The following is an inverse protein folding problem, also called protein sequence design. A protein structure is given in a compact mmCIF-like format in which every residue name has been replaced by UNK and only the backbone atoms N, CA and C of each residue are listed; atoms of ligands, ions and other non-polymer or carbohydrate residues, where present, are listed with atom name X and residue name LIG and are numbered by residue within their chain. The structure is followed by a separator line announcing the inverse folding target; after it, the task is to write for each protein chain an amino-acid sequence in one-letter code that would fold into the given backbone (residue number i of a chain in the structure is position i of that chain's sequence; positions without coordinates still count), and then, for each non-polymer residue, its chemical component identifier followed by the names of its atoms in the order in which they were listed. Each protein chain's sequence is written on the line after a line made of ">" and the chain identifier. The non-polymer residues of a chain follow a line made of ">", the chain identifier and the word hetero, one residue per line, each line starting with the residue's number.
data_IF_840832249580
#
_entry.id   IF_840832249580
#
_cell.length_a   1.000
_cell.length_b   1.000
_cell.length_c   1.000
_cell.angle_alpha   90.00
_cell.angle_beta   90.00
_cell.angle_gamma   90.00
#
_symmetry.space_group_name_H-M   'P 1'
#
loop_
_entity.id
_entity.type
_entity.pdbx_description
1 polymer ?
#
# COMPACT_ATOMS: atom_id res chain seq x y z
N UNK A 1 -2.13 -14.15 -7.20
CA UNK A 1 -1.53 -13.37 -6.23
C UNK A 1 -0.73 -12.23 -6.99
N UNK A 2 -0.42 -10.59 -6.43
CA UNK A 2 0.17 -9.75 -7.25
C UNK A 2 1.27 -9.34 -6.07
N UNK A 3 2.39 -9.37 -6.49
CA UNK A 3 3.29 -8.39 -5.32
C UNK A 3 4.02 -7.51 -5.65
N UNK A 4 3.74 -6.12 -4.35
CA UNK A 4 4.30 -4.81 -4.85
C UNK A 4 5.54 -4.84 -3.66
N UNK A 5 6.10 -3.85 -3.80
CA UNK A 5 7.42 -3.61 -3.16
C UNK A 5 7.65 -2.27 -2.96
N UNK A 6 8.20 -1.39 -1.57
CA UNK A 6 8.51 -0.33 -1.35
C UNK A 6 10.00 -0.04 -1.83
N UNK A 7 10.13 0.86 -1.98
CA UNK A 7 11.93 0.82 -3.05
C UNK A 7 12.68 0.61 -1.83
N UNK A 8 12.74 0.36 -0.33
CA UNK A 8 13.36 -0.03 0.28
C UNK A 8 13.64 -1.45 0.67
N UNK A 9 12.80 -2.25 -0.34
CA UNK A 9 12.70 -3.54 -0.63
C UNK A 9 11.14 -4.41 0.52
N UNK A 10 10.72 -3.75 1.06
CA UNK A 10 9.45 -4.21 1.79
C UNK A 10 8.25 -4.89 1.07
N UNK A 11 8.20 -5.82 0.92
CA UNK A 11 7.58 -6.79 -0.09
C UNK A 11 5.67 -7.16 0.40
N UNK A 12 4.96 -7.42 -0.05
CA UNK A 12 3.67 -7.62 0.32
C UNK A 12 2.61 -8.25 -0.99
N UNK A 13 1.49 -8.90 -0.58
CA UNK A 13 1.74 -9.61 -1.25
C UNK A 13 -0.22 -9.29 -1.53
N UNK A 14 -0.87 -9.02 -2.36
CA UNK A 14 -2.33 -8.12 -2.74
C UNK A 14 -3.03 -9.10 -3.53
N UNK A 15 -4.19 -9.69 -3.05
CA UNK A 15 -5.15 -10.43 -3.79
C UNK A 15 -5.80 -9.21 -4.57
N UNK A 16 -6.50 -10.21 -6.04
CA UNK A 16 -7.06 -9.35 -6.92
C UNK A 16 -8.61 -9.14 -6.64
N UNK A 17 -8.61 -9.74 -5.02
CA UNK A 17 -9.72 -9.43 -4.64
C UNK A 17 -9.69 -8.24 -3.82
N UNK A 18 -8.88 -8.20 -3.24
CA UNK A 18 -8.50 -6.71 -2.88
C UNK A 18 -8.99 -5.65 -3.60
N UNK A 19 -8.16 -5.80 -4.62
CA UNK A 19 -8.06 -4.38 -5.68
C UNK A 19 -9.34 -4.76 -6.38
N UNK A 20 -10.20 -5.16 -6.06
CA UNK A 20 -11.73 -5.16 -6.98
C UNK A 20 -12.73 -5.03 -5.87
N UNK A 21 -12.30 -3.77 -5.28
CA UNK A 21 -13.44 -3.29 -3.93
C UNK A 21 -13.69 -1.81 -4.19
N UNK A 22 -14.33 -1.47 -4.31
CA UNK A 22 -14.82 -0.15 -3.95
C UNK A 22 -14.71 0.82 -2.96
N UNK A 23 -14.51 0.24 -1.84
CA UNK A 23 -13.99 0.82 -0.41
C UNK A 23 -12.60 0.92 -0.70
N UNK A 24 -12.17 0.08 -1.42
CA UNK A 24 -10.79 0.53 -1.32
C UNK A 24 -10.41 1.94 -2.25
N UNK A 25 -11.33 1.67 -3.12
CA UNK A 25 -11.30 3.09 -4.07
C UNK A 25 -11.28 4.46 -3.69
N UNK A 26 -12.58 4.37 -2.97
CA UNK A 26 -12.94 5.19 -2.35
C UNK A 26 -11.82 5.83 -0.97
N UNK A 27 -11.41 4.32 -0.64
CA UNK A 27 -10.57 4.98 0.93
C UNK A 27 -9.43 5.82 -0.01
N UNK A 28 -8.78 5.09 -1.43
CA UNK A 28 -7.63 5.98 -2.17
C UNK A 28 -7.99 7.28 -2.47
N UNK A 29 -8.91 7.56 -2.88
CA UNK A 29 -9.47 8.89 -3.39
C UNK A 29 -9.67 9.72 -2.67
N UNK A 30 -9.75 9.37 -1.04
CA UNK A 30 -9.83 9.75 0.23
C UNK A 30 -8.62 10.52 0.37
N UNK A 31 -7.57 9.38 0.48
CA UNK A 31 -6.16 10.13 0.92
C UNK A 31 -5.20 11.09 -0.15
N UNK A 32 -6.01 11.07 -1.59
CA UNK A 32 -5.32 11.81 -2.24
C UNK A 32 -5.83 12.88 -2.45
N UNK A 33 -7.30 12.97 -1.83
CA UNK A 33 -7.79 14.63 -0.95
C UNK A 33 -6.81 14.98 0.11
N UNK A 34 -6.21 14.11 0.25
CA UNK A 34 -5.39 14.70 1.54
C UNK A 34 -6.15 14.36 3.25
N UNK A 35 -6.88 13.40 3.13
CA UNK A 35 -7.72 13.10 4.19
C UNK A 35 -6.90 11.69 4.81
N UNK A 36 -5.69 12.15 5.61
CA UNK A 36 -4.86 11.37 6.19
C UNK A 36 -5.29 10.29 6.90
N UNK A 37 -6.94 10.59 7.65
CA UNK A 37 -6.96 9.67 8.37
C UNK A 37 -7.64 8.46 7.86
N UNK A 38 -7.99 8.22 6.52
CA UNK A 38 -8.55 7.59 5.97
C UNK A 38 -6.81 6.63 5.32
N UNK A 39 -5.72 6.94 5.47
CA UNK A 39 -4.45 6.04 5.26
C UNK A 39 -4.46 4.73 5.50
N UNK A 40 -4.58 4.58 6.97
CA UNK A 40 -4.72 3.51 7.61
C UNK A 40 -5.58 2.44 7.29
N UNK A 41 -7.06 2.70 7.24
CA UNK A 41 -7.77 2.08 6.49
C UNK A 41 -7.55 1.43 5.16
N UNK A 42 -6.99 2.87 4.35
CA UNK A 42 -6.88 1.73 2.84
C UNK A 42 -5.56 1.10 2.96
N UNK A 43 -4.35 1.14 4.12
CA UNK A 43 -3.69 -0.12 3.94
C UNK A 43 -4.28 -1.29 4.28
N UNK A 44 -4.78 -1.21 5.40
CA UNK A 44 -5.66 -2.29 5.74
C UNK A 44 -6.78 -3.40 4.60
N UNK A 45 -7.38 -2.16 3.89
CA UNK A 45 -8.18 -2.86 2.69
C UNK A 45 -6.92 -3.36 1.57
N UNK A 46 -6.05 -2.73 1.40
CA UNK A 46 -5.53 -3.28 0.54
C UNK A 46 -4.27 -4.44 0.78
N UNK A 47 -3.89 -5.08 2.14
CA UNK A 47 -3.38 -5.47 1.54
C UNK A 47 -4.10 -6.51 3.19
N UNK A 48 -4.48 -6.35 3.89
CA UNK A 48 -4.70 -7.12 4.97
C UNK A 48 -4.60 -6.61 6.42
N UNK A 49 -5.12 -7.49 7.61
CA UNK A 49 -4.49 -6.78 8.95
C UNK A 49 -2.96 -7.38 8.97
N UNK A 50 -2.21 -8.51 8.95
CA UNK A 50 -1.24 -8.94 9.15
C UNK A 50 -0.49 -8.43 8.99
N UNK A 51 -0.19 -8.17 7.04
CA UNK A 51 0.54 -7.36 6.40
C UNK A 51 0.58 -5.90 6.77
N UNK A 52 -0.32 -5.41 7.33
CA UNK A 52 -0.91 -3.91 7.51
C UNK A 52 0.57 -4.10 9.16
N UNK A 53 0.00 -4.72 9.53
CA UNK A 53 0.87 -4.51 10.71
C UNK A 53 2.67 -4.53 10.41
N UNK A 54 2.75 -5.77 9.47
CA UNK A 54 4.11 -6.27 9.43
C UNK A 54 4.98 -4.70 8.76
N UNK A 55 3.80 -4.34 8.05
CA UNK A 55 4.54 -2.48 7.38
C UNK A 55 4.45 -1.75 8.20
N UNK A 56 3.63 -1.61 9.22
CA UNK A 56 4.06 -0.61 10.36
C UNK A 56 5.31 -0.68 11.05
N UNK A 57 5.55 -2.35 11.49
CA UNK A 57 6.50 -2.79 12.14
C UNK A 57 7.67 -2.58 11.29
N UNK A 58 8.06 -2.60 9.84
CA UNK A 58 9.29 -1.81 8.89
C UNK A 58 9.16 -0.65 9.44
N UNK A 59 8.25 0.54 9.51
CA UNK A 59 8.31 1.75 9.86
C UNK A 59 8.61 2.35 10.66
N UNK A 60 8.20 1.61 11.98
CA UNK A 60 8.24 2.24 12.92
C UNK A 60 9.72 2.98 13.32
N UNK A 61 9.61 3.86 14.14
CA UNK A 61 10.85 4.27 14.56
C UNK A 61 11.22 3.94 15.97
N UNK A 62 12.36 4.25 16.57
CA UNK A 62 12.67 3.79 17.61
C UNK A 62 12.04 4.19 18.89
N UNK A 63 10.96 5.42 18.94
CA UNK A 63 9.82 5.66 20.19
C UNK A 63 8.72 4.93 19.65
N UNK A 64 8.94 3.85 18.77
CA UNK A 64 7.59 3.09 18.62
C UNK A 64 6.65 3.75 17.99
N UNK A 65 6.82 4.81 17.24
CA UNK A 65 5.88 5.81 16.46
C UNK A 65 6.24 5.19 15.05
N UNK A 66 4.89 4.88 14.40
CA UNK A 66 4.84 4.95 12.80
C UNK A 66 4.27 6.49 11.91
N UNK A 67 5.42 6.99 11.58
CA UNK A 67 5.07 8.56 11.25
C UNK A 67 4.43 8.51 9.84
N UNK A 68 3.40 9.48 9.86
CA UNK A 68 2.21 9.29 8.93
C UNK A 68 3.22 9.41 7.61
N UNK A 69 4.02 10.49 7.79
CA UNK A 69 4.77 10.48 5.51
C UNK A 69 5.50 8.95 5.74
N UNK A 70 5.63 8.32 6.44
CA UNK A 70 6.66 6.98 6.18
C UNK A 70 5.31 6.22 5.78
N UNK A 71 4.46 6.13 6.17
CA UNK A 71 3.41 5.26 5.84
C UNK A 71 2.43 5.86 4.17
N UNK A 72 2.64 6.97 4.43
CA UNK A 72 1.84 7.67 3.18
C UNK A 72 3.10 7.28 1.87
N UNK A 73 4.20 7.80 2.34
CA UNK A 73 5.60 7.48 1.21
C UNK A 73 5.68 6.02 0.88
N UNK A 74 5.24 5.03 1.80
CA UNK A 74 5.24 3.69 1.46
C UNK A 74 3.97 3.32 0.76
N UNK A 75 2.69 3.99 0.71
CA UNK A 75 1.47 3.72 -0.02
C UNK A 75 1.48 3.66 -1.37
N UNK A 76 2.66 5.01 -1.71
CA UNK A 76 2.88 5.44 -3.16
C UNK A 76 3.85 4.74 -3.50
N UNK A 77 4.62 4.07 -3.36
CA UNK A 77 5.42 3.30 -3.67
C UNK A 77 5.47 1.79 -3.98
N UNK A 78 4.28 1.13 -3.21
CA UNK A 78 3.47 -0.12 -3.73
C UNK A 78 2.42 -0.02 -4.51
N UNK A 79 2.01 1.27 -5.06
CA UNK A 79 0.72 1.51 -5.96
C UNK A 79 1.90 1.58 -6.95
N UNK A 80 2.60 1.94 -6.96
CA UNK A 80 3.69 2.60 -8.52
C UNK A 80 4.11 1.48 -8.46
N UNK A 81 4.81 -0.03 -7.46
CA UNK A 81 5.40 -1.26 -8.01
C UNK A 81 4.46 -2.17 -8.79
N UNK A 82 3.03 -1.76 -7.76
CA UNK A 82 1.78 -2.53 -8.54
C UNK A 82 1.47 -2.59 -9.62
N UNK A 83 1.55 -0.88 -10.25
CA UNK A 83 1.35 -0.24 -11.40
C UNK A 83 2.36 -0.61 -12.33
N UNK A 84 4.00 -0.75 -12.15
CA UNK A 84 4.86 -1.13 -12.86
C UNK A 84 4.98 -2.85 -12.93
N UNK A 85 4.56 -3.60 -12.48
CA UNK A 85 4.54 -4.88 -12.84
C UNK A 85 3.39 -5.31 -13.51
N UNK A 86 2.19 -4.70 -13.22
CA UNK A 86 1.30 -5.10 -13.90
C UNK A 86 1.69 -4.81 -15.81
N UNK A 87 2.09 -3.10 -15.84
CA UNK A 87 3.07 -2.79 -17.19
C UNK A 87 3.66 -3.62 -17.38
N UNK A 88 4.41 -4.43 -17.17
CA UNK A 88 5.61 -5.12 -17.71
C UNK A 88 5.08 -6.09 -17.95
N UNK A 89 4.00 -7.09 -17.09
CA UNK A 89 3.16 -8.37 -17.89
C UNK A 89 2.29 -7.83 -18.76
N UNK A 90 1.56 -6.68 -18.98
CA UNK A 90 0.89 -6.28 -20.02
C UNK A 90 1.55 -5.78 -21.56
N UNK A 91 3.06 -5.74 -21.72
CA UNK A 91 3.33 -4.87 -22.13
C UNK A 91 4.39 -6.26 -23.37
N UNK A 92 3.81 -6.31 -24.45
CA UNK A 92 4.37 -7.35 -25.10
C UNK A 92 5.75 -6.74 -25.91
N UNK A 93 6.22 -5.62 -25.70
CA UNK A 93 7.22 -5.04 -26.44
C UNK A 93 7.10 -5.15 -27.90
#
# INVERSE_FOLDING_TARGET
>A
MITAETKDGFAVELSEEALDNVELLDALAAVQDSDVLSLGRTIRLLMGKEQTRKLYDHLRTKDGRVPVVALSNALGELMESFRAGKNSSSSPA
#
